data_IF_913541337969
#
_entry.id   IF_913541337969
#
_cell.length_a   1.000
_cell.length_b   1.000
_cell.length_c   1.000
_cell.angle_alpha   90.00
_cell.angle_beta   90.00
_cell.angle_gamma   90.00
#
_symmetry.space_group_name_H-M   'P 1'
#
loop_
_entity.id
_entity.type
_entity.pdbx_description
1 polymer ?
#
# COMPACT_ATOMS: atom_id res chain seq x y z
N UNK A 1 -26.60 7.56 23.79
CA UNK A 1 -26.17 7.39 22.45
C UNK A 1 -25.01 6.42 22.32
N UNK A 2 -25.17 5.78 21.51
CA UNK A 2 -23.72 4.73 21.62
C UNK A 2 -22.85 5.52 20.43
N UNK A 3 -21.63 6.03 20.67
CA UNK A 3 -20.51 6.22 20.22
C UNK A 3 -19.89 4.57 19.75
N UNK A 4 -20.13 4.72 18.82
CA UNK A 4 -19.81 3.52 17.58
C UNK A 4 -18.11 4.59 17.11
N UNK A 5 -16.85 3.66 18.16
CA UNK A 5 -15.69 3.93 17.41
C UNK A 5 -14.91 5.44 17.42
N UNK A 6 -13.64 5.24 17.24
CA UNK A 6 -13.09 6.62 17.55
C UNK A 6 -13.31 7.38 16.19
N UNK A 7 -12.99 8.72 16.15
CA UNK A 7 -13.84 9.37 15.15
C UNK A 7 -12.32 9.38 13.82
N UNK A 8 -12.55 8.72 12.93
CA UNK A 8 -12.03 8.38 11.75
C UNK A 8 -11.47 9.46 11.17
N UNK A 9 -10.10 9.81 11.07
CA UNK A 9 -9.83 11.07 10.91
C UNK A 9 -9.77 11.63 9.39
N UNK A 10 -10.34 12.45 9.04
CA UNK A 10 -10.79 13.64 7.79
C UNK A 10 -10.29 12.40 6.35
N UNK A 11 -9.02 12.17 6.59
CA UNK A 11 -8.31 11.95 5.47
C UNK A 11 -7.74 10.32 5.98
N UNK A 12 -7.01 9.29 4.97
CA UNK A 12 -6.65 8.36 4.92
C UNK A 12 -4.59 8.63 4.86
N UNK A 13 -3.84 8.35 6.25
CA UNK A 13 -2.85 8.66 5.63
C UNK A 13 -2.13 7.59 4.82
N UNK A 14 -2.63 6.81 4.25
CA UNK A 14 -3.13 4.96 3.62
C UNK A 14 -2.83 4.08 4.51
N UNK A 15 -2.77 2.87 4.29
CA UNK A 15 -3.20 1.75 4.98
C UNK A 15 -1.91 0.58 4.85
N UNK A 16 -1.29 0.48 6.13
CA UNK A 16 -0.37 -0.48 6.03
C UNK A 16 -0.93 -1.92 5.51
N UNK A 17 -0.39 -2.38 4.07
CA UNK A 17 -0.91 -3.75 4.21
C UNK A 17 0.05 -4.85 4.17
N UNK A 18 -0.34 -5.91 5.06
CA UNK A 18 0.43 -6.74 5.10
C UNK A 18 0.51 -8.50 4.62
N UNK A 19 1.31 -8.23 3.88
CA UNK A 19 1.93 -9.93 2.83
C UNK A 19 2.85 -11.04 3.72
N UNK A 20 1.87 -11.76 2.92
CA UNK A 20 2.51 -13.25 3.80
C UNK A 20 3.21 -14.02 2.79
N UNK A 21 4.68 -13.92 2.51
CA UNK A 21 4.91 -14.50 1.56
C UNK A 21 4.96 -16.28 1.88
N UNK A 22 4.43 -16.96 0.95
CA UNK A 22 4.39 -18.39 0.83
C UNK A 22 5.45 -19.15 0.47
N UNK A 23 5.57 -20.35 0.73
CA UNK A 23 6.70 -21.05 0.26
C UNK A 23 6.65 -20.87 -1.58
N UNK A 24 5.73 -21.34 -2.09
CA UNK A 24 5.45 -20.61 -3.34
C UNK A 24 6.34 -19.56 -3.80
N UNK A 25 6.04 -18.48 -3.08
CA UNK A 25 6.96 -17.10 -3.56
C UNK A 25 8.50 -17.26 -3.60
N UNK A 26 8.46 -18.14 -2.90
CA UNK A 26 9.94 -18.35 -2.28
C UNK A 26 10.70 -18.20 -3.74
N UNK A 27 12.09 -17.55 -4.21
CA UNK A 27 13.39 -17.54 -5.39
C UNK A 27 12.38 -16.66 -6.29
N UNK A 28 11.42 -15.85 -6.40
CA UNK A 28 10.79 -14.92 -7.25
C UNK A 28 11.48 -13.44 -6.46
N UNK A 29 12.04 -13.10 -7.40
CA UNK A 29 12.40 -11.28 -7.05
C UNK A 29 10.97 -10.46 -6.47
N UNK A 30 11.50 -9.38 -5.79
CA UNK A 30 10.26 -8.45 -5.31
C UNK A 30 9.51 -7.88 -6.40
N UNK A 31 9.91 -7.44 -7.26
CA UNK A 31 9.25 -7.08 -8.40
C UNK A 31 8.56 -7.87 -9.34
N UNK A 32 9.15 -8.91 -9.16
CA UNK A 32 7.80 -10.27 -9.93
C UNK A 32 7.01 -10.36 -9.14
N UNK A 33 7.14 -10.80 -7.64
CA UNK A 33 6.04 -11.09 -6.93
C UNK A 33 4.91 -9.95 -7.07
N UNK A 34 5.12 -8.46 -6.75
CA UNK A 34 3.97 -7.49 -6.36
C UNK A 34 3.91 -7.02 -7.84
N UNK A 35 4.30 -7.23 -8.78
CA UNK A 35 3.74 -7.60 -10.15
C UNK A 35 2.82 -8.38 -10.74
N UNK A 36 2.84 -9.06 -10.25
CA UNK A 36 2.29 -10.45 -10.87
C UNK A 36 0.81 -10.30 -9.44
N UNK A 37 1.21 -10.60 -8.58
CA UNK A 37 0.19 -10.68 -7.83
C UNK A 37 -0.35 -9.17 -7.54
N UNK A 38 -0.56 -8.39 -7.31
CA UNK A 38 -0.84 -6.73 -7.00
C UNK A 38 -1.18 -5.88 -8.40
N UNK A 39 -1.22 -6.47 -9.85
CA UNK A 39 -1.21 -6.01 -10.75
C UNK A 39 -2.36 -4.43 -10.87
N UNK A 40 -3.55 -5.02 -10.20
CA UNK A 40 -4.55 -4.20 -9.94
C UNK A 40 -4.60 -2.77 -8.73
N UNK A 41 -3.61 -2.74 -8.05
CA UNK A 41 -2.57 -2.18 -7.09
C UNK A 41 -1.86 -0.73 -7.64
N UNK A 42 -0.71 -1.58 -8.79
CA UNK A 42 -0.19 -0.74 -9.36
C UNK A 42 0.51 -1.77 -10.87
N UNK A 43 0.63 -0.52 -11.79
CA UNK A 43 1.90 -1.46 -13.08
C UNK A 43 3.04 -1.42 -12.44
N UNK A 44 3.64 -2.82 -13.03
CA UNK A 44 4.81 -2.71 -12.79
C UNK A 44 5.59 -1.38 -12.66
N UNK A 45 6.37 -0.56 -13.49
CA UNK A 45 6.74 1.11 -13.15
C UNK A 45 6.43 1.62 -12.12
N UNK A 46 4.55 1.21 -11.41
CA UNK A 46 4.30 1.65 -10.14
C UNK A 46 5.01 0.95 -9.17
N UNK A 47 5.01 -0.50 -9.75
CA UNK A 47 5.98 -1.46 -8.15
C UNK A 47 7.24 -0.77 -8.14
N UNK A 48 8.05 -0.65 -9.57
CA UNK A 48 9.43 -0.28 -9.43
C UNK A 48 10.06 1.31 -7.98
N UNK A 49 8.85 2.55 -8.00
CA UNK A 49 8.91 3.56 -7.69
C UNK A 49 8.61 3.16 -6.24
N UNK A 50 7.29 2.46 -5.90
CA UNK A 50 7.25 1.72 -4.55
C UNK A 50 8.42 1.66 -3.84
N UNK A 51 9.22 0.28 -4.46
CA UNK A 51 10.41 -0.48 -4.06
C UNK A 51 11.54 0.97 -3.81
N UNK A 52 12.20 1.81 -5.25
CA UNK A 52 13.14 2.77 -4.90
C UNK A 52 12.78 3.90 -3.66
N UNK A 53 11.18 4.30 -3.67
CA UNK A 53 10.96 5.32 -2.96
C UNK A 53 10.83 4.80 -1.25
N UNK A 54 11.21 3.38 -0.93
CA UNK A 54 11.63 3.22 0.59
C UNK A 54 9.69 2.81 0.64
N UNK A 55 8.90 2.32 -0.23
CA UNK A 55 7.72 2.01 0.58
C UNK A 55 7.47 0.54 0.75
N UNK A 56 8.09 -0.09 0.30
CA UNK A 56 8.33 -1.71 0.52
C UNK A 56 9.21 -1.86 1.73
N UNK A 57 8.42 -2.86 2.43
CA UNK A 57 9.05 -3.61 3.42
C UNK A 57 9.24 -5.05 3.64
N UNK A 58 10.39 -6.21 3.80
CA UNK A 58 10.74 -7.31 4.28
C UNK A 58 11.07 -7.49 6.03
N UNK A 59 10.42 -7.98 6.47
CA UNK A 59 10.60 -8.63 7.91
C UNK A 59 11.14 -7.22 8.56
N UNK A 60 9.91 -6.44 8.35
CA UNK A 60 10.45 -4.48 8.95
C UNK A 60 11.29 -4.24 8.39
N UNK A 61 12.26 -4.15 7.33
CA UNK A 61 13.34 -3.91 6.87
C UNK A 61 13.46 -3.21 5.74
N UNK A 62 13.31 -1.73 5.26
CA UNK A 62 13.25 -1.20 3.97
C UNK A 62 13.92 -2.57 3.27
N UNK A 63 13.50 -2.26 1.88
CA UNK A 63 13.70 -2.79 0.91
C UNK A 63 13.72 -2.33 -0.38
N UNK A 64 15.01 -1.56 -0.69
CA UNK A 64 15.17 -0.77 -2.13
C UNK A 64 15.24 -1.57 -3.71
N UNK A 65 15.91 -2.76 -3.71
CA UNK A 65 16.51 -3.66 -4.93
C UNK A 65 15.41 -4.04 -5.22
N UNK A 66 14.76 -3.78 -6.80
CA UNK A 66 13.68 -5.12 -6.87
C UNK A 66 14.26 -6.15 -7.04
N UNK A 67 15.37 -6.49 -7.65
CA UNK A 67 15.53 -7.72 -7.98
C UNK A 67 16.03 -8.62 -6.46
N UNK A 68 15.90 -8.00 -4.87
CA UNK A 68 15.89 -8.78 -3.78
C UNK A 68 15.07 -10.05 -3.74
N UNK A 69 15.90 -10.93 -3.77
CA UNK A 69 14.99 -12.49 -3.78
C UNK A 69 14.02 -12.99 -2.65
N UNK A 70 12.61 -13.02 -2.92
CA UNK A 70 11.96 -13.08 -1.85
C UNK A 70 12.17 -14.81 -1.00
N UNK A 71 12.00 -14.94 0.30
CA UNK A 71 12.38 -16.03 1.17
C UNK A 71 10.93 -16.45 1.39
N UNK A 72 10.63 -17.32 1.23
CA UNK A 72 9.06 -17.82 1.15
C UNK A 72 9.32 -18.21 2.88
N UNK A 73 8.39 -17.88 3.75
CA UNK A 73 7.94 -18.29 4.83
C UNK A 73 7.27 -19.40 5.22
N UNK A 74 7.50 -20.58 5.72
CA UNK A 74 7.08 -21.65 6.53
C UNK A 74 6.40 -20.79 7.56
N UNK A 75 5.05 -20.71 7.95
CA UNK A 75 4.54 -20.09 9.03
C UNK A 75 5.22 -20.67 9.94
N UNK A 76 5.66 -20.33 11.15
CA UNK A 76 5.88 -20.35 12.56
C UNK A 76 4.08 -20.84 13.19
N UNK A 77 3.78 -21.21 14.07
CA UNK A 77 2.06 -21.50 14.37
C UNK A 77 1.77 -20.17 15.41
N UNK A 78 2.35 -19.25 15.40
CA UNK A 78 2.16 -17.94 16.04
C UNK A 78 2.46 -16.90 14.70
N UNK A 79 1.90 -16.22 14.57
CA UNK A 79 2.72 -14.81 13.67
C UNK A 79 3.80 -13.88 13.98
N UNK A 80 4.13 -13.51 13.56
CA UNK A 80 5.48 -12.85 14.13
C UNK A 80 5.64 -11.27 13.75
N UNK A 81 6.25 -10.26 14.11
CA UNK A 81 6.81 -9.25 13.47
C UNK A 81 7.69 -9.10 12.25
N UNK A 82 7.28 -8.90 10.99
CA UNK A 82 8.14 -9.76 9.88
C UNK A 82 7.56 -9.56 8.51
N UNK A 83 6.21 -10.17 8.52
CA UNK A 83 5.32 -9.75 7.36
C UNK A 83 5.58 -8.60 6.23
N UNK A 84 5.88 -9.02 4.99
CA UNK A 84 6.50 -8.19 4.15
C UNK A 84 4.78 -6.95 3.77
N UNK A 85 5.42 -5.65 3.57
CA UNK A 85 3.77 -4.60 3.44
C UNK A 85 4.37 -3.56 2.76
N UNK A 86 3.19 -3.31 2.45
CA UNK A 86 2.93 -1.26 1.52
C UNK A 86 1.96 -0.73 1.99
N UNK A 87 2.17 0.60 2.16
CA UNK A 87 1.20 1.49 1.71
C UNK A 87 0.03 1.34 0.68
N UNK A 88 -1.34 1.66 1.23
CA UNK A 88 -2.46 1.11 0.09
C UNK A 88 -2.98 3.03 0.59
N UNK A 89 -3.67 3.62 -0.65
CA UNK A 89 -4.31 4.98 -0.60
C UNK A 89 -5.42 4.77 -1.37
N UNK A 90 -6.51 4.74 -0.89
CA UNK A 90 -8.05 4.94 -1.64
C UNK A 90 -8.49 6.29 -2.16
N UNK A 91 -8.07 6.78 -2.79
CA UNK A 91 -7.51 8.34 -3.53
C UNK A 91 -9.47 8.86 -3.64
N UNK A 92 -10.06 8.06 -4.63
CA UNK A 92 -11.71 8.65 -5.29
C UNK A 92 -12.42 7.29 -4.57
N UNK A 93 -13.54 7.55 -3.84
CA UNK A 93 -14.92 6.78 -3.80
C UNK A 93 -15.80 7.68 -4.38
N UNK A 94 -16.59 6.86 -5.03
CA UNK A 94 -17.98 7.23 -6.06
C UNK A 94 -18.98 6.03 -5.56
N UNK A 95 -19.98 6.23 -5.53
CA UNK A 95 -21.17 5.98 -4.98
C UNK A 95 -22.53 6.77 -4.87
N UNK A 96 -23.66 6.16 -5.31
CA UNK A 96 -25.24 6.60 -5.06
C UNK A 96 -25.46 6.77 -3.62
N UNK A 97 -25.92 7.78 -3.34
CA UNK A 97 -26.71 8.46 -1.53
C UNK A 97 -27.33 7.60 -1.45
N UNK A 98 -27.48 6.98 0.01
CA UNK A 98 -28.71 6.01 0.11
C UNK A 98 -29.69 6.31 0.02
N UNK A 99 -30.15 7.58 -0.07
CA UNK A 99 -31.72 8.46 -0.06
C UNK A 99 -32.32 8.78 -1.42
N UNK A 100 -30.93 9.73 -1.32
CA UNK A 100 -31.23 10.99 -2.78
C UNK A 100 -31.13 10.31 -3.83
N UNK A 101 -30.12 9.16 -3.96
CA UNK A 101 -29.64 8.63 -5.36
C UNK A 101 -28.41 9.03 -6.57
N UNK A 102 -28.80 10.34 -6.02
CA UNK A 102 -27.52 11.35 -6.55
C UNK A 102 -25.99 10.79 -6.04
N UNK A 103 -25.23 10.68 -7.13
CA UNK A 103 -24.14 10.22 -7.34
C UNK A 103 -23.00 11.16 -6.19
N UNK A 104 -22.36 10.37 -5.22
CA UNK A 104 -21.25 11.29 -4.33
C UNK A 104 -19.61 10.88 -4.74
N UNK A 105 -19.33 11.98 -5.25
CA UNK A 105 -17.60 11.70 -5.10
C UNK A 105 -16.83 12.52 -4.31
N UNK A 106 -15.97 11.45 -3.53
CA UNK A 106 -15.47 11.74 -2.34
C UNK A 106 -14.04 11.52 -3.21
N UNK A 107 -13.31 12.51 -2.90
CA UNK A 107 -11.69 12.61 -3.13
C UNK A 107 -10.72 12.79 -1.72
N UNK A 108 -9.75 11.60 -1.48
CA UNK A 108 -8.86 12.24 -0.74
C UNK A 108 -7.57 12.39 -1.18
N UNK A 109 -6.85 13.36 -0.73
CA UNK A 109 -5.78 14.05 -1.48
C UNK A 109 -4.37 12.47 -0.91
N UNK A 110 -3.56 12.61 -2.01
CA UNK A 110 -2.60 11.77 -1.33
C UNK A 110 -1.24 12.15 -0.77
N UNK A 111 -1.48 10.86 0.19
CA UNK A 111 -0.92 10.94 1.73
C UNK A 111 0.48 11.53 1.40
N UNK A 112 1.56 12.43 2.15
CA UNK A 112 2.92 12.63 1.77
C UNK A 112 3.85 11.21 2.14
N UNK A 113 3.43 10.32 2.49
CA UNK A 113 4.23 8.73 2.27
C UNK A 113 4.29 8.36 0.86
N UNK A 114 3.10 8.66 0.13
CA UNK A 114 2.84 7.60 -1.28
C UNK A 114 3.49 9.15 -2.53
N UNK A 115 3.91 10.22 -2.45
CA UNK A 115 4.16 11.29 -3.21
C UNK A 115 5.44 10.91 -3.61
N UNK A 116 5.89 11.22 -4.87
CA UNK A 116 7.69 11.59 -5.56
C UNK A 116 8.11 12.60 -4.86
N UNK A 117 9.09 12.52 -4.83
CA UNK A 117 10.21 13.70 -4.85
C UNK A 117 9.99 14.57 -5.47
N UNK A 118 9.39 14.84 -6.68
CA UNK A 118 8.99 15.31 -7.99
C UNK A 118 7.71 16.58 -7.28
N UNK A 119 6.55 15.14 -6.88
CA UNK A 119 5.14 15.86 -6.79
C UNK A 119 5.52 16.25 -5.34
N UNK A 120 6.20 15.91 -4.16
CA UNK A 120 6.05 16.69 -3.03
C UNK A 120 6.94 17.97 -3.33
N UNK A 121 7.94 18.66 -4.39
CA UNK A 121 8.47 19.40 -5.07
C UNK A 121 7.42 20.62 -5.34
N UNK A 122 6.35 20.24 -6.38
CA UNK A 122 5.27 20.90 -6.49
C UNK A 122 4.45 21.25 -5.57
N UNK A 123 4.03 20.69 -4.68
CA UNK A 123 3.30 20.18 -3.17
C UNK A 123 3.97 21.74 -2.60
N UNK A 124 4.45 22.26 -2.85
CA UNK A 124 5.36 23.42 -2.23
C UNK A 124 5.66 24.49 -2.77
N UNK A 125 5.55 24.30 -4.05
CA UNK A 125 5.55 25.62 -5.05
C UNK A 125 4.27 25.88 -4.56
N UNK A 126 2.84 25.84 -4.66
CA UNK A 126 1.79 26.28 -4.72
C UNK A 126 1.02 27.20 -3.25
#
# INVERSE_FOLDING_TARGET
MVSFGEPWPEFNDGIYYRDLLRASDAGATLIEFYSRKYESSAPLHGWLQRIHNKQITIDGCVVTDPNTILRGYERPGKPVPGDCGYHLHAHRLVFPHPVTNEIIKIAAPLPSILLTPEESEAKHAS
#
